data_IF_428877798049
#
_entry.id   IF_428877798049
#
_cell.length_a   1.000
_cell.length_b   1.000
_cell.length_c   1.000
_cell.angle_alpha   90.00
_cell.angle_beta   90.00
_cell.angle_gamma   90.00
#
_symmetry.space_group_name_H-M   'P 1'
#
loop_
_entity.id
_entity.type
_entity.pdbx_description
1 polymer ?
#
# COMPACT_ATOMS: atom_id res chain seq x y z
N UNK A 1 -15.38 -8.10 10.58
CA UNK A 1 -16.37 -7.45 9.33
C UNK A 1 -16.16 -8.62 8.39
N UNK A 2 -17.14 -8.92 7.61
CA UNK A 2 -17.04 -9.59 6.84
C UNK A 2 -18.07 -9.78 5.38
N UNK A 3 -17.41 -9.42 4.32
CA UNK A 3 -18.25 -8.89 2.81
C UNK A 3 -18.69 -10.20 1.99
N UNK A 4 -19.88 -9.88 1.86
CA UNK A 4 -20.11 -10.59 0.80
C UNK A 4 -20.80 -10.38 -0.74
N UNK A 5 -21.68 -11.00 -1.52
CA UNK A 5 -22.26 -10.92 -2.16
C UNK A 5 -22.15 -9.64 -3.20
N UNK A 6 -22.96 -8.18 -3.03
CA UNK A 6 -22.54 -6.93 -3.62
C UNK A 6 -21.55 -6.50 -2.82
N UNK A 7 -21.14 -6.41 -2.01
CA UNK A 7 -20.02 -5.94 -0.69
C UNK A 7 -18.55 -6.43 -1.30
N UNK A 8 -18.77 -7.62 -2.18
CA UNK A 8 -17.50 -8.26 -2.60
C UNK A 8 -16.83 -8.29 -3.56
N UNK A 9 -17.56 -6.90 -4.23
CA UNK A 9 -17.27 -6.51 -5.98
C UNK A 9 -16.02 -5.44 -5.62
N UNK A 10 -15.38 -5.00 -6.57
CA UNK A 10 -14.41 -4.24 -7.22
C UNK A 10 -14.35 -3.20 -5.59
N UNK A 11 -15.10 -2.64 -5.90
CA UNK A 11 -15.43 -1.21 -4.91
C UNK A 11 -15.60 -1.65 -3.36
N UNK A 12 -15.92 -2.56 -3.46
CA UNK A 12 -16.36 -3.19 -1.96
C UNK A 12 -14.97 -3.70 -1.21
N UNK A 13 -13.74 -4.25 -2.41
CA UNK A 13 -12.38 -4.84 -2.08
C UNK A 13 -11.86 -3.68 -1.40
N UNK A 14 -11.55 -2.72 -2.64
CA UNK A 14 -10.99 -1.42 -2.38
C UNK A 14 -11.45 -0.39 -1.22
N UNK A 15 -12.81 -0.74 -0.80
CA UNK A 15 -12.81 -0.04 0.32
C UNK A 15 -12.40 -1.02 1.60
N UNK A 16 -12.57 -2.20 1.35
CA UNK A 16 -11.85 -3.41 2.85
C UNK A 16 -10.05 -2.94 2.79
N UNK A 17 -9.45 -2.37 1.56
CA UNK A 17 -8.17 -2.29 1.52
C UNK A 17 -7.49 -1.17 2.02
N UNK A 18 -8.18 -0.04 1.93
CA UNK A 18 -8.20 1.07 2.08
C UNK A 18 -9.03 1.60 3.49
N UNK A 19 -9.70 0.72 4.31
CA UNK A 19 -10.02 1.03 5.65
C UNK A 19 -9.78 1.51 6.70
N UNK A 20 -9.84 2.48 7.02
CA UNK A 20 -9.59 3.58 8.36
C UNK A 20 -10.22 2.87 9.70
N UNK A 21 -10.06 2.57 10.83
CA UNK A 21 -8.85 1.54 10.69
C UNK A 21 -8.98 0.84 9.97
N UNK A 22 -7.22 0.41 9.54
CA UNK A 22 -7.00 -0.76 8.87
C UNK A 22 -7.48 -2.01 9.72
N UNK A 23 -7.55 -3.41 8.78
CA UNK A 23 -7.46 -4.66 9.80
C UNK A 23 -6.15 -5.39 10.17
N UNK A 24 -6.04 -5.94 11.19
CA UNK A 24 -4.82 -6.26 11.61
C UNK A 24 -4.72 -7.69 10.73
N UNK A 25 -5.56 -8.86 10.87
CA UNK A 25 -5.24 -9.90 9.65
C UNK A 25 -6.85 -9.45 9.06
N UNK A 26 -6.40 -10.06 7.62
CA UNK A 26 -7.31 -10.21 6.74
C UNK A 26 -7.47 -11.28 6.14
N UNK A 27 -8.72 -12.05 6.11
CA UNK A 27 -9.12 -13.18 5.58
C UNK A 27 -9.63 -13.18 3.87
N UNK A 28 -8.85 -13.76 2.59
CA UNK A 28 -9.37 -13.23 1.68
C UNK A 28 -9.65 -15.27 1.03
N UNK A 29 -10.80 -14.85 0.54
CA UNK A 29 -11.60 -16.36 -0.42
C UNK A 29 -11.70 -15.84 -1.71
N UNK A 30 -10.72 -16.44 -2.71
CA UNK A 30 -11.37 -16.22 -4.05
C UNK A 30 -10.27 -17.01 -4.88
N UNK A 31 -10.67 -17.09 -6.30
CA UNK A 31 -9.89 -17.76 -7.38
C UNK A 31 -9.26 -16.73 -8.04
N UNK A 32 -8.76 -17.47 -9.31
CA UNK A 32 -8.17 -16.65 -9.99
C UNK A 32 -6.39 -17.21 -10.22
N UNK A 33 -5.45 -16.47 -10.93
CA UNK A 33 -4.41 -16.86 -11.35
C UNK A 33 -3.28 -15.69 -10.55
N UNK A 34 -1.87 -15.48 -10.80
CA UNK A 34 -0.88 -14.71 -10.22
C UNK A 34 -1.57 -13.46 -10.01
N UNK A 35 -1.74 -13.05 -10.71
CA UNK A 35 -2.14 -11.57 -11.37
C UNK A 35 -3.32 -10.99 -11.60
N UNK A 36 -4.33 -11.67 -11.15
CA UNK A 36 -5.90 -11.65 -10.81
C UNK A 36 -6.39 -12.62 -9.94
N UNK A 37 -7.56 -12.25 -9.10
CA UNK A 37 -8.51 -12.51 -8.58
C UNK A 37 -10.01 -12.35 -8.86
N UNK A 38 -10.66 -13.32 -8.95
CA UNK A 38 -12.16 -13.45 -9.25
C UNK A 38 -12.90 -12.32 -7.72
N UNK A 39 -13.85 -11.27 -8.26
CA UNK A 39 -14.94 -10.91 -7.17
C UNK A 39 -15.58 -11.11 -7.83
N UNK A 40 -17.16 -10.41 -7.14
CA UNK A 40 -18.39 -11.03 -7.07
C UNK A 40 -19.16 -9.85 -8.21
N UNK A 41 -19.78 -10.08 -9.28
CA UNK A 41 -20.71 -9.99 -10.23
C UNK A 41 -19.42 -9.87 -11.34
N UNK A 42 -18.70 -11.06 -11.29
CA UNK A 42 -17.98 -11.31 -12.22
C UNK A 42 -16.49 -9.99 -12.36
N UNK A 43 -16.50 -8.90 -11.24
CA UNK A 43 -15.04 -8.26 -11.43
C UNK A 43 -13.89 -8.97 -11.37
N UNK A 44 -13.07 -8.23 -11.46
CA UNK A 44 -11.35 -8.94 -11.31
C UNK A 44 -10.96 -7.70 -10.45
N UNK A 45 -10.27 -8.41 -9.12
CA UNK A 45 -9.21 -7.22 -7.94
C UNK A 45 -7.35 -7.52 -8.94
N UNK A 46 -6.40 -7.05 -9.27
CA UNK A 46 -5.58 -7.04 -9.43
C UNK A 46 -4.48 -6.23 -8.83
N UNK A 47 -3.12 -6.43 -8.77
CA UNK A 47 -2.08 -6.20 -7.83
C UNK A 47 -2.18 -4.47 -7.85
N UNK A 48 -2.77 -3.74 -8.44
CA UNK A 48 -2.57 -2.19 -8.16
C UNK A 48 -3.84 -1.94 -7.71
N UNK A 49 -5.53 -2.59 -7.17
CA UNK A 49 -6.00 -2.80 -6.49
C UNK A 49 -6.15 -3.08 -4.86
N UNK A 50 -4.82 -3.23 -4.57
CA UNK A 50 -4.18 -4.21 -3.02
C UNK A 50 -3.14 -2.80 -2.74
N UNK A 51 -2.67 -1.62 -3.35
CA UNK A 51 -2.06 -0.43 -3.00
C UNK A 51 -2.49 0.50 -2.19
N UNK A 52 -3.81 0.21 -2.03
CA UNK A 52 -4.32 1.19 -1.16
C UNK A 52 -4.08 0.38 0.30
N UNK A 53 -3.79 -0.11 1.11
CA UNK A 53 -3.16 -0.59 2.10
C UNK A 53 -2.42 0.72 3.00
N UNK A 54 -3.25 1.22 4.15
CA UNK A 54 -2.60 1.80 4.97
C UNK A 54 -1.81 1.75 6.28
N UNK A 55 -1.84 0.20 6.57
CA UNK A 55 -1.08 -0.18 7.65
C UNK A 55 -0.92 -1.74 7.16
N UNK A 56 0.31 -2.07 8.03
CA UNK A 56 0.70 -3.53 7.83
C UNK A 56 -0.17 -4.33 8.11
N UNK A 57 -0.51 -5.58 8.15
CA UNK A 57 -1.61 -6.67 8.36
C UNK A 57 -0.58 -7.78 7.91
N UNK A 58 -1.51 -8.77 8.30
CA UNK A 58 -1.53 -10.50 8.19
C UNK A 58 -2.42 -10.40 7.06
N UNK A 59 -2.10 -11.68 6.37
CA UNK A 59 -2.86 -11.86 5.18
C UNK A 59 -3.04 -13.48 4.97
N UNK A 60 -4.12 -13.90 4.93
CA UNK A 60 -4.31 -15.17 4.91
C UNK A 60 -5.27 -15.37 3.52
N UNK A 61 -4.97 -15.75 2.33
CA UNK A 61 -4.74 -15.94 0.94
C UNK A 61 -5.27 -17.05 0.11
N UNK A 62 -6.51 -17.63 0.60
CA UNK A 62 -7.17 -18.55 -0.30
C UNK A 62 -7.68 -18.54 -1.79
N UNK A 63 -6.70 -18.46 -2.67
CA UNK A 63 -6.03 -18.48 -3.67
C UNK A 63 -4.76 -19.09 -4.35
N UNK A 64 -5.24 -19.86 -5.66
CA UNK A 64 -4.45 -20.52 -6.41
C UNK A 64 -3.28 -19.13 -6.99
N UNK A 65 -2.17 -19.69 -7.07
CA UNK A 65 -0.85 -18.95 -7.43
C UNK A 65 -0.55 -17.72 -6.44
N UNK A 66 -1.35 -17.46 -5.52
CA UNK A 66 -1.59 -16.19 -4.66
C UNK A 66 0.25 -15.76 -4.05
N UNK A 67 1.05 -16.55 -4.28
CA UNK A 67 2.34 -16.96 -3.77
C UNK A 67 3.11 -17.31 -4.98
N UNK A 68 2.90 -17.30 -5.93
CA UNK A 68 3.39 -18.25 -7.15
C UNK A 68 5.48 -17.51 -7.19
N UNK A 69 4.94 -15.76 -7.70
CA UNK A 69 6.08 -15.37 -7.55
C UNK A 69 6.05 -13.65 -6.41
N UNK A 70 6.43 -13.95 -4.97
CA UNK A 70 6.43 -13.00 -4.25
C UNK A 70 7.40 -11.95 -4.69
N UNK A 71 8.01 -12.12 -5.53
CA UNK A 71 9.19 -11.08 -5.42
C UNK A 71 9.27 -10.20 -6.58
N UNK A 72 7.92 -10.67 -7.01
CA UNK A 72 7.09 -9.28 -8.58
C UNK A 72 5.94 -9.29 -8.23
N UNK A 73 5.84 -7.70 -8.26
CA UNK A 73 4.80 -6.78 -8.02
C UNK A 73 3.70 -6.38 -8.54
N UNK A 74 4.02 -7.18 -9.96
CA UNK A 74 3.15 -7.42 -11.09
C UNK A 74 1.89 -8.59 -10.79
N UNK A 75 2.41 -9.50 -9.66
CA UNK A 75 1.76 -10.63 -9.01
C UNK A 75 1.18 -10.18 -8.01
N UNK A 76 0.03 -10.76 -7.55
CA UNK A 76 -0.85 -10.76 -6.45
C UNK A 76 0.08 -10.77 -4.82
N UNK A 77 0.46 -11.80 -4.68
CA UNK A 77 1.70 -11.85 -3.93
C UNK A 77 3.08 -10.76 -3.73
N UNK A 78 3.49 -10.61 -5.20
CA UNK A 78 4.16 -9.54 -4.72
C UNK A 78 3.65 -8.32 -4.40
N UNK A 79 2.60 -7.61 -5.02
CA UNK A 79 2.14 -6.22 -4.57
C UNK A 79 1.49 -6.74 -3.45
N UNK A 80 0.83 -7.56 -2.43
CA UNK A 80 0.72 -7.69 -1.01
C UNK A 80 1.90 -7.56 -0.23
N UNK A 81 2.90 -7.71 0.02
CA UNK A 81 3.98 -8.31 0.28
C UNK A 81 5.07 -6.43 0.17
N UNK A 82 5.24 -5.76 -1.07
CA UNK A 82 5.46 -4.70 -0.92
C UNK A 82 4.51 -3.38 -0.36
N UNK A 83 3.06 -3.62 -0.26
CA UNK A 83 1.97 -2.60 0.34
C UNK A 83 2.39 -3.19 1.80
N UNK A 84 3.19 -3.61 2.49
CA UNK A 84 3.14 -4.23 3.60
C UNK A 84 2.22 -5.50 4.50
N UNK A 85 2.08 -5.89 3.98
CA UNK A 85 1.94 -7.42 4.57
C UNK A 85 2.70 -7.99 5.08
N UNK A 86 3.21 -8.49 6.38
CA UNK A 86 4.49 -8.84 7.13
C UNK A 86 4.20 -9.95 7.49
N UNK A 87 3.32 -10.88 7.27
CA UNK A 87 2.70 -12.36 7.66
C UNK A 87 2.06 -12.74 6.23
N UNK A 88 2.26 -13.17 5.51
CA UNK A 88 1.95 -14.19 4.35
C UNK A 88 1.40 -15.48 4.28
N UNK A 89 -0.32 -15.98 4.27
CA UNK A 89 0.13 -17.26 4.09
C UNK A 89 -0.96 -17.55 2.46
N UNK A 90 -1.04 -17.92 1.36
CA UNK A 90 -0.93 -18.48 0.15
C UNK A 90 -0.12 -19.78 -0.56
N UNK A 91 -0.91 -19.70 -1.85
CA UNK A 91 -0.57 -20.95 -2.74
C UNK A 91 0.54 -20.62 -3.58
N UNK A 92 1.32 -21.23 -3.67
CA UNK A 92 2.52 -21.17 -4.94
C UNK A 92 2.21 -21.99 -6.08
N UNK A 93 1.07 -22.76 -5.75
CA UNK A 93 0.66 -23.08 -7.20
C UNK A 93 -0.71 -23.63 -6.99
N UNK A 94 -1.80 -24.67 -7.97
CA UNK A 94 -2.66 -24.97 -7.67
C UNK A 94 -3.21 -26.25 -6.56
N UNK A 95 -3.36 -25.89 -5.03
CA UNK A 95 -3.06 -26.54 -3.58
C UNK A 95 -4.58 -27.23 -3.77
N UNK A 96 -5.82 -27.05 -4.77
CA UNK A 96 -7.05 -27.28 -4.24
C UNK A 96 -7.58 -26.97 -2.88
N UNK A 97 -8.44 -26.11 -3.18
CA UNK A 97 -9.49 -25.69 -1.22
C UNK A 97 -8.82 -26.44 -0.09
N UNK A 98 -8.91 -27.82 -0.30
CA UNK A 98 -8.80 -28.61 0.71
C UNK A 98 -7.30 -28.41 1.36
N UNK A 99 -6.49 -27.58 1.08
CA UNK A 99 -4.64 -27.30 1.45
C UNK A 99 -4.80 -26.36 2.14
N UNK A 100 -6.11 -25.06 2.25
CA UNK A 100 -6.25 -24.12 2.82
C UNK A 100 -7.18 -24.66 4.01
N UNK A 101 -6.83 -23.45 5.38
CA UNK A 101 -7.47 -24.35 6.71
C UNK A 101 -8.83 -22.99 6.40
N UNK A 102 -10.02 -24.09 6.83
CA UNK A 102 -11.42 -22.90 6.37
C UNK A 102 -11.08 -21.68 7.66
N UNK A 103 -11.46 -20.15 6.96
CA UNK A 103 -11.79 -19.29 7.90
C UNK A 103 -11.76 -19.43 9.45
N UNK A 104 -12.57 -20.20 9.56
CA UNK A 104 -13.49 -20.67 10.81
C UNK A 104 -12.70 -21.19 12.44
N UNK A 105 -11.96 -22.18 11.28
CA UNK A 105 -10.94 -23.18 11.85
C UNK A 105 -9.61 -21.95 12.32
N UNK A 106 -9.22 -21.10 11.23
CA UNK A 106 -8.13 -20.18 11.34
C UNK A 106 -8.77 -19.19 12.43
N UNK A 107 -9.95 -18.76 12.63
CA UNK A 107 -9.91 -17.66 13.90
C UNK A 107 -10.15 -18.11 15.21
N UNK A 108 -10.23 -19.69 15.26
CA UNK A 108 -10.59 -20.38 16.76
C UNK A 108 -9.21 -20.50 17.15
N UNK A 109 -8.02 -20.81 16.21
CA UNK A 109 -7.00 -21.32 16.73
C UNK A 109 -5.98 -19.57 17.27
N UNK A 110 -6.44 -18.56 16.42
CA UNK A 110 -6.41 -17.56 16.58
C UNK A 110 -6.40 -16.77 17.91
N UNK A 111 -7.30 -17.13 18.19
CA UNK A 111 -8.29 -16.41 19.91
C UNK A 111 -7.29 -17.69 20.86
N UNK A 112 -7.15 -18.84 20.45
CA UNK A 112 -6.31 -19.51 21.32
C UNK A 112 -4.72 -19.45 21.64
N UNK A 113 -4.55 -18.14 20.75
CA UNK A 113 -2.82 -17.93 21.28
C UNK A 113 -2.04 -18.41 20.32
N UNK A 114 -2.36 -19.58 19.02
CA UNK A 114 -1.56 -20.27 18.19
C UNK A 114 -1.34 -18.65 17.33
N UNK A 115 0.27 -18.73 17.12
CA UNK A 115 0.91 -18.26 16.36
C UNK A 115 0.46 -17.94 14.63
N UNK A 116 0.23 -17.03 14.17
CA UNK A 116 -0.83 -16.68 12.66
C UNK A 116 -0.57 -17.84 11.61
N UNK A 117 1.20 -18.24 11.77
CA UNK A 117 2.03 -18.94 10.51
C UNK A 117 1.66 -20.33 10.79
N UNK A 118 1.86 -20.85 12.49
CA UNK A 118 1.14 -22.25 12.79
C UNK A 118 -0.54 -22.03 12.33
N UNK A 119 -1.21 -21.27 12.94
CA UNK A 119 -2.59 -21.15 12.86
C UNK A 119 -3.40 -21.70 11.28
N UNK A 120 -2.24 -20.95 10.47
CA UNK A 120 -2.84 -20.96 9.19
C UNK A 120 -2.76 -21.93 8.36
N UNK A 121 -1.83 -23.04 9.17
CA UNK A 121 -1.41 -24.57 8.09
C UNK A 121 -2.50 -25.43 8.47
N UNK A 122 -2.78 -26.12 7.00
CA UNK A 122 -4.07 -27.19 7.29
C UNK A 122 -3.12 -28.71 6.40
N UNK A 123 -3.02 -29.85 7.91
CA UNK A 123 -1.71 -30.86 7.20
C UNK A 123 -2.66 -32.34 6.96
N UNK A 124 -3.99 -32.13 7.62
CA UNK A 124 -5.05 -33.41 7.62
C UNK A 124 -6.04 -33.20 6.12
N UNK A 125 -6.21 -34.51 5.67
CA UNK A 125 -6.90 -34.48 4.76
C UNK A 125 -6.68 -35.56 3.24
N UNK A 126 -7.72 -36.21 2.55
CA UNK A 126 -6.97 -36.64 1.57
C UNK A 126 -6.23 -36.12 0.49
N UNK A 127 -7.00 -34.76 0.35
CA UNK A 127 -6.18 -33.89 -0.49
C UNK A 127 -5.62 -32.76 -0.30
N UNK A 128 -4.78 -32.76 1.17
CA UNK A 128 -3.92 -32.04 1.40
C UNK A 128 -2.81 -31.96 1.00
N UNK A 129 -2.22 -30.93 0.40
CA UNK A 129 -0.93 -30.66 -0.58
C UNK A 129 -0.24 -29.54 0.26
N UNK A 130 0.25 -29.25 1.68
CA UNK A 130 0.91 -28.65 2.33
C UNK A 130 2.21 -28.12 1.84
N UNK A 131 2.50 -28.40 1.18
CA UNK A 131 3.67 -27.60 0.11
C UNK A 131 3.51 -26.87 -0.71
N UNK A 132 2.29 -26.70 -1.00
CA UNK A 132 2.00 -25.84 -1.99
C UNK A 132 1.52 -24.45 -1.20
N UNK A 133 1.19 -24.84 -0.07
CA UNK A 133 0.72 -23.39 0.69
C UNK A 133 2.05 -22.82 1.39
N UNK A 134 2.32 -21.78 0.95
CA UNK A 134 3.62 -21.38 1.53
C UNK A 134 3.05 -20.03 2.58
N UNK A 135 3.80 -19.77 3.58
CA UNK A 135 3.75 -19.14 4.40
C UNK A 135 5.23 -17.82 4.90
N UNK A 136 4.95 -16.73 4.84
CA UNK A 136 5.79 -16.21 5.35
C UNK A 136 5.76 -15.18 6.28
N UNK A 137 6.99 -14.54 6.81
CA UNK A 137 6.54 -13.43 7.91
C UNK A 137 7.42 -14.13 9.24
N UNK A 138 6.70 -13.83 10.59
CA UNK A 138 7.25 -13.83 11.65
C UNK A 138 6.77 -15.20 12.27
N UNK A 139 7.30 -16.51 12.03
CA UNK A 139 6.49 -17.77 12.67
C UNK A 139 6.13 -17.66 14.05
N UNK A 140 6.39 -16.60 15.20
CA UNK A 140 6.40 -16.40 16.65
C UNK A 140 4.82 -15.79 16.60
N UNK A 141 4.87 -15.48 14.76
CA UNK A 141 3.59 -13.74 15.71
C UNK A 141 2.04 -14.13 16.05
N UNK A 142 1.92 -13.56 17.03
CA UNK A 142 0.51 -13.67 17.82
C UNK A 142 -0.34 -12.49 17.16
N UNK A 143 -1.80 -13.07 17.26
CA UNK A 143 -3.01 -11.72 16.56
C UNK A 143 -3.42 -12.01 18.17
N UNK A 144 -3.21 -10.65 19.26
CA UNK A 144 -3.81 -10.65 19.89
C UNK A 144 -4.90 -9.95 19.92
N UNK A 145 -6.05 -10.07 21.05
CA UNK A 145 -7.22 -9.17 21.20
C UNK A 145 -6.62 -8.09 21.66
N UNK A 146 -7.40 -6.54 21.38
CA UNK A 146 -6.61 -5.37 22.13
C UNK A 146 -6.48 -5.27 23.69
N UNK A 147 -7.21 -6.32 24.60
CA UNK A 147 -6.69 -6.51 25.62
C UNK A 147 -5.90 -7.11 26.21
N UNK A 148 -5.18 -7.67 25.44
CA UNK A 148 -4.19 -8.51 25.66
C UNK A 148 -2.94 -7.80 24.88
N UNK A 149 -3.07 -6.77 24.23
CA UNK A 149 -2.10 -6.15 23.74
C UNK A 149 -1.40 -4.90 24.81
N UNK A 150 -2.04 -5.06 26.25
CA UNK A 150 -2.22 -4.03 27.08
C UNK A 150 -0.90 -4.76 28.40
N UNK A 151 -0.43 -6.25 28.24
CA UNK A 151 0.68 -6.87 28.81
C UNK A 151 2.09 -5.94 28.68
N UNK A 152 2.45 -6.15 30.05
CA UNK A 152 3.10 -5.68 30.05
C UNK A 152 4.29 -5.94 29.47
N UNK A 153 5.81 -5.35 28.78
CA UNK A 153 6.66 -5.82 28.01
C UNK A 153 7.42 -6.49 28.96
N UNK A 154 7.75 -7.35 29.43
CA UNK A 154 8.92 -8.55 29.67
C UNK A 154 9.96 -8.18 29.34
N UNK A 155 11.15 -7.48 29.63
CA UNK A 155 12.61 -7.25 28.91
C UNK A 155 12.80 -8.48 28.70
N UNK A 156 14.08 -8.34 27.66
CA UNK A 156 14.75 -10.21 27.62
C UNK A 156 15.85 -9.94 28.93
N UNK A 157 15.77 -10.84 29.53
CA UNK A 157 17.11 -11.29 30.55
C UNK A 157 18.19 -10.75 30.01
N UNK A 158 19.26 -9.84 31.15
CA UNK A 158 20.20 -9.09 30.42
C UNK A 158 20.46 -7.98 29.77
N UNK A 159 18.79 -7.33 29.20
CA UNK A 159 19.22 -6.09 28.80
C UNK A 159 19.38 -5.07 30.02
N UNK A 160 19.91 -4.22 30.07
CA UNK A 160 19.67 -2.67 30.55
C UNK A 160 19.15 -2.32 29.66
N UNK A 161 17.38 -1.90 29.56
CA UNK A 161 16.97 -0.81 28.86
C UNK A 161 17.18 0.20 29.15
N UNK A 162 17.93 0.62 28.04
CA UNK A 162 17.75 2.25 28.09
C UNK A 162 16.23 2.44 28.17
N UNK A 163 16.10 2.94 29.73
CA UNK A 163 13.95 3.41 29.75
C UNK A 163 13.62 4.56 28.71
N UNK A 164 12.84 4.24 28.44
CA UNK A 164 12.30 5.45 27.63
C UNK A 164 12.01 6.59 28.24
N UNK A 165 12.45 6.90 29.43
CA UNK A 165 12.37 7.86 30.27
C UNK A 165 14.10 8.42 29.75
N UNK A 166 14.66 7.93 29.59
CA UNK A 166 16.42 8.39 28.61
C UNK A 166 15.96 9.05 27.73
N UNK A 167 15.43 8.42 26.72
CA UNK A 167 14.90 8.81 25.49
C UNK A 167 13.99 9.92 25.48
N UNK A 168 13.02 10.26 26.34
CA UNK A 168 11.98 11.09 26.67
C UNK A 168 13.13 12.37 27.64
N UNK A 169 13.69 12.10 28.10
CA UNK A 169 14.65 13.29 28.34
C UNK A 169 15.94 13.87 27.89
N UNK A 170 16.65 12.95 26.50
CA UNK A 170 17.01 13.04 25.46
C UNK A 170 16.47 14.16 24.55
N UNK A 171 15.26 13.59 24.52
CA UNK A 171 14.43 14.75 23.45
C UNK A 171 14.52 16.37 23.70
N UNK A 172 14.42 16.33 25.19
CA UNK A 172 14.13 17.69 25.66
C UNK A 172 15.04 18.96 25.11
N UNK A 173 15.97 18.48 24.67
CA UNK A 173 17.68 19.38 24.88
C UNK A 173 16.86 20.12 22.56
N UNK A 174 17.21 19.19 22.57
CA UNK A 174 16.57 18.96 20.98
C UNK A 174 15.36 20.50 20.82
N UNK A 175 14.42 19.73 21.31
CA UNK A 175 13.16 20.24 20.99
C UNK A 175 13.08 21.72 21.80
N UNK A 176 14.16 22.11 22.17
CA UNK A 176 14.26 23.35 22.95
C UNK A 176 15.66 24.10 21.62
N UNK A 177 15.95 23.84 21.33
CA UNK A 177 17.14 24.28 20.23
C UNK A 177 15.86 24.26 19.23
N UNK A 178 15.78 23.36 18.69
CA UNK A 178 14.39 23.87 17.28
C UNK A 178 13.38 24.70 17.60
N UNK A 179 12.81 24.88 19.12
CA UNK A 179 12.28 26.48 19.21
C UNK A 179 12.59 27.42 19.25
N UNK A 180 14.18 27.49 19.33
CA UNK A 180 14.85 28.63 19.13
C UNK A 180 15.16 29.01 17.70
N UNK A 181 14.41 27.95 16.41
CA UNK A 181 15.22 27.83 15.52
C UNK A 181 15.76 26.93 14.67
N UNK A 182 16.48 26.36 15.84
CA UNK A 182 17.65 25.45 15.08
C UNK A 182 17.10 24.04 14.19
N UNK A 183 17.50 24.22 13.14
CA UNK A 183 16.84 23.04 11.90
C UNK A 183 17.73 22.23 12.50
N UNK A 184 19.06 21.47 12.89
CA UNK A 184 19.84 20.64 12.90
C UNK A 184 19.32 20.39 14.08
N UNK A 185 18.90 20.64 15.00
CA UNK A 185 18.20 20.12 16.79
C UNK A 185 16.73 19.34 16.22
N UNK A 186 16.04 20.57 15.40
CA UNK A 186 14.58 20.01 15.09
C UNK A 186 15.11 18.28 14.46
N UNK A 187 15.93 18.42 13.39
CA UNK A 187 15.78 16.71 12.46
C UNK A 187 15.74 15.88 13.79
N UNK A 188 17.00 15.88 14.60
CA UNK A 188 16.94 15.27 16.02
C UNK A 188 16.21 14.89 16.96
N UNK A 189 15.76 16.09 17.25
CA UNK A 189 13.96 16.14 17.79
C UNK A 189 13.30 15.04 17.17
N UNK A 190 12.84 15.85 15.96
CA UNK A 190 11.96 14.63 15.12
C UNK A 190 11.85 13.01 15.29
N UNK A 191 13.57 12.87 15.13
CA UNK A 191 13.81 11.24 14.66
C UNK A 191 13.76 10.70 16.46
N UNK A 192 13.85 11.40 17.49
CA UNK A 192 13.54 11.03 18.74
C UNK A 192 12.34 10.82 18.99
N UNK A 193 11.33 11.76 18.87
CA UNK A 193 10.16 12.08 18.45
C UNK A 193 9.66 10.74 18.24
N UNK A 194 9.40 10.38 17.01
CA UNK A 194 9.50 9.18 16.21
C UNK A 194 9.55 8.07 16.64
N UNK A 195 11.02 8.04 17.61
CA UNK A 195 11.13 6.77 18.33
C UNK A 195 10.23 6.42 19.46
N UNK A 196 10.21 7.51 19.86
CA UNK A 196 8.82 7.57 21.29
C UNK A 196 7.44 7.36 21.24
N UNK A 197 7.22 7.05 19.31
CA UNK A 197 5.76 6.92 19.36
C UNK A 197 5.06 8.23 18.85
N UNK A 198 5.84 8.96 19.25
CA UNK A 198 5.16 10.57 19.25
C UNK A 198 5.14 11.32 17.85
N UNK A 199 4.87 10.50 16.53
CA UNK A 199 4.90 11.57 15.53
C UNK A 199 4.10 12.68 15.50
N UNK A 200 2.72 12.72 16.02
CA UNK A 200 1.87 14.02 16.42
C UNK A 200 2.64 15.11 16.16
N UNK A 201 3.21 15.01 17.11
CA UNK A 201 4.69 15.71 17.99
C UNK A 201 5.53 16.42 17.32
N UNK A 202 6.10 15.44 16.39
CA UNK A 202 7.34 15.44 15.33
C UNK A 202 6.81 16.54 14.04
N UNK A 203 5.30 16.00 13.81
CA UNK A 203 4.61 16.35 12.86
C UNK A 203 4.33 18.20 13.03
N UNK A 204 4.02 18.61 14.33
CA UNK A 204 3.78 20.07 14.52
C UNK A 204 4.95 20.59 14.80
N UNK A 205 6.31 20.06 15.05
CA UNK A 205 7.92 20.73 15.11
C UNK A 205 7.79 20.87 13.57
N UNK A 206 8.04 19.53 12.67
CA UNK A 206 7.91 20.22 11.22
C UNK A 206 7.35 21.59 10.75
N UNK A 207 5.95 21.78 11.39
CA UNK A 207 5.41 22.91 11.02
C UNK A 207 5.49 24.31 11.35
N UNK A 208 6.23 24.04 12.59
CA UNK A 208 6.82 25.18 12.83
C UNK A 208 8.30 25.63 11.83
N UNK A 209 8.70 24.50 11.67
CA UNK A 209 10.30 24.92 10.99
C UNK A 209 9.95 25.08 9.37
N UNK A 210 9.30 24.35 8.71
CA UNK A 210 9.56 24.41 7.22
C UNK A 210 9.45 25.31 6.32
N UNK A 211 9.22 26.64 6.87
CA UNK A 211 9.70 27.96 6.25
C UNK A 211 11.11 28.35 6.80
N UNK A 212 11.98 28.05 7.78
CA UNK A 212 13.27 28.53 7.99
C UNK A 212 14.07 27.72 6.95
N UNK A 213 15.49 28.87 6.50
CA UNK A 213 16.20 28.59 6.10
C UNK A 213 17.26 27.03 6.29
N UNK A 214 17.42 26.14 5.61
CA UNK A 214 17.70 25.16 5.83
C UNK A 214 16.96 23.84 5.99
N UNK A 215 15.61 24.30 5.94
CA UNK A 215 14.67 23.53 6.43
C UNK A 215 14.37 22.38 5.10
N UNK A 216 14.46 22.56 3.99
CA UNK A 216 14.87 21.86 3.27
C UNK A 216 15.82 20.04 3.12
N UNK A 217 16.81 20.60 3.87
CA UNK A 217 18.09 19.44 4.43
C UNK A 217 17.03 18.41 5.35
N UNK A 218 16.02 18.67 5.99
CA UNK A 218 15.42 17.64 6.90
C UNK A 218 14.00 17.18 6.29
N UNK A 219 13.31 17.62 4.98
CA UNK A 219 12.33 17.50 4.69
C UNK A 219 12.61 15.71 4.66
N UNK A 220 13.15 15.16 3.84
CA UNK A 220 13.53 13.62 4.02
C UNK A 220 13.25 13.05 5.27
N UNK A 221 13.39 13.54 6.55
CA UNK A 221 12.59 12.96 7.88
C UNK A 221 11.27 13.34 7.73
N UNK A 222 10.91 14.32 7.73
CA UNK A 222 9.55 14.48 7.80
C UNK A 222 8.53 14.36 7.29
N UNK A 223 8.75 13.82 5.61
CA UNK A 223 8.01 12.75 4.81
C UNK A 223 7.86 11.70 5.53
N UNK A 224 8.49 10.78 6.10
CA UNK A 224 8.33 9.73 7.42
C UNK A 224 7.24 10.26 7.78
N UNK A 225 7.41 11.39 8.72
CA UNK A 225 6.58 11.78 10.01
C UNK A 225 4.87 12.12 9.73
N UNK A 226 5.07 12.72 8.15
CA UNK A 226 3.72 13.10 7.76
C UNK A 226 3.30 11.59 7.11
N UNK A 227 3.66 10.99 6.65
CA UNK A 227 3.29 9.66 5.67
C UNK A 227 2.65 8.91 6.95
N UNK A 228 3.08 8.95 8.40
CA UNK A 228 2.85 7.87 9.41
C UNK A 228 1.56 8.79 10.07
N UNK A 229 1.11 10.19 9.67
CA UNK A 229 -0.28 11.11 10.28
C UNK A 229 -0.59 11.04 9.10
N UNK A 230 -0.49 10.24 7.83
CA UNK A 230 -1.72 10.43 6.78
C UNK A 230 -2.03 12.09 6.41
N UNK A 231 -0.76 12.53 6.68
CA UNK A 231 -1.11 14.06 6.28
C UNK A 231 -0.64 14.05 4.99
N UNK A 232 -1.79 13.82 3.80
CA UNK A 232 -1.14 13.87 2.43
C UNK A 232 -0.85 15.00 2.57
N UNK A 233 -1.06 16.57 2.31
CA UNK A 233 -1.21 18.22 2.47
C UNK A 233 0.47 18.08 2.72
N UNK A 234 0.57 18.01 4.06
CA UNK A 234 1.95 18.07 4.38
C UNK A 234 3.31 17.59 3.93
N UNK A 235 2.86 16.47 3.41
CA UNK A 235 3.76 15.53 2.82
C UNK A 235 3.89 16.00 1.40
N UNK A 236 3.19 16.34 1.09
CA UNK A 236 3.11 17.19 -0.49
C UNK A 236 3.85 18.49 -0.16
N UNK A 237 3.50 19.09 0.65
CA UNK A 237 4.81 20.54 0.68
C UNK A 237 6.17 20.10 1.15
N UNK A 238 5.89 19.02 1.94
CA UNK A 238 7.45 18.94 2.22
C UNK A 238 8.03 17.64 1.20
N UNK A 239 7.30 17.31 0.07
CA UNK A 239 7.86 16.94 -1.35
C UNK A 239 8.54 17.69 -2.18
N UNK A 240 8.28 19.00 -1.74
CA UNK A 240 8.53 19.96 -3.04
C UNK A 240 10.34 20.44 -2.58
N UNK A 241 10.78 20.19 -1.23
CA UNK A 241 11.69 20.21 -0.51
C UNK A 241 12.68 19.59 -0.86
N UNK A 242 12.30 18.30 -1.02
CA UNK A 242 13.39 17.28 -1.25
C UNK A 242 13.76 17.34 -3.07
N UNK A 243 14.87 17.31 -3.23
CA UNK A 243 15.53 17.43 -4.73
C UNK A 243 15.58 15.85 -5.08
N UNK A 244 16.05 14.99 -4.59
CA UNK A 244 15.97 13.93 -5.25
C UNK A 244 15.40 12.73 -4.33
N UNK A 245 14.12 12.10 -4.75
CA UNK A 245 13.42 11.24 -3.71
C UNK A 245 13.78 9.69 -4.76
N UNK A 246 13.98 9.41 -3.17
CA UNK A 246 14.36 7.70 -2.63
C UNK A 246 13.22 6.59 -3.34
N UNK A 247 13.28 5.73 -4.09
CA UNK A 247 12.13 4.80 -4.12
C UNK A 247 11.28 4.20 -2.96
N UNK A 248 11.90 4.42 -1.82
CA UNK A 248 11.12 4.09 -0.40
C UNK A 248 10.28 6.06 -0.59
N UNK A 249 10.60 6.71 -0.74
CA UNK A 249 9.93 7.88 -0.27
C UNK A 249 8.70 8.07 -1.48
N UNK A 250 8.91 7.19 -2.78
CA UNK A 250 8.25 6.77 -3.97
C UNK A 250 7.12 6.32 -3.67
N UNK A 251 7.62 4.91 -3.32
CA UNK A 251 6.57 4.34 -2.71
C UNK A 251 5.60 4.90 -1.84
N UNK A 252 6.19 5.80 -0.74
CA UNK A 252 4.87 6.74 0.71
C UNK A 252 3.73 7.40 -0.37
N UNK A 253 4.77 8.44 -1.06
CA UNK A 253 3.76 9.09 -2.23
C UNK A 253 2.66 8.35 -2.76
N UNK A 254 2.75 7.20 -3.52
CA UNK A 254 1.55 6.24 -4.19
C UNK A 254 0.66 5.96 -3.01
N UNK A 255 1.38 5.89 -1.74
CA UNK A 255 0.81 5.00 -1.04
C UNK A 255 -0.40 5.96 -0.33
N UNK A 256 0.48 7.21 -0.26
CA UNK A 256 -0.81 8.16 0.63
C UNK A 256 -1.39 9.01 -0.40
N UNK A 257 -0.95 9.22 -1.90
CA UNK A 257 -2.06 10.16 -2.37
C UNK A 257 -3.43 8.73 -3.73
N UNK A 258 -2.15 7.56 -4.01
CA UNK A 258 -3.12 6.38 -4.96
C UNK A 258 -4.38 6.52 -4.19
N UNK A 259 -4.84 5.74 -3.33
CA UNK A 259 -6.29 6.14 -2.51
C UNK A 259 -7.14 7.20 -2.77
N UNK A 260 -6.48 8.24 -3.17
CA UNK A 260 -7.46 8.99 -2.79
C UNK A 260 -7.72 9.98 -4.40
N UNK A 261 -6.47 9.24 -5.57
CA UNK A 261 -6.83 9.85 -7.08
C UNK A 261 -8.51 10.31 -7.47
N UNK A 262 -9.10 9.54 -7.07
CA UNK A 262 -10.68 9.37 -7.56
C UNK A 262 -11.17 11.18 -6.92
N UNK A 263 -10.76 11.01 -5.93
CA UNK A 263 -10.83 12.80 -5.54
C UNK A 263 -10.18 13.98 -5.60
N UNK A 264 -8.89 13.99 -6.47
CA UNK A 264 -7.96 14.48 -7.10
C UNK A 264 -8.28 15.22 -8.56
N UNK A 265 -8.34 17.12 -8.09
CA UNK A 265 -8.73 17.35 -9.49
C UNK A 265 -7.54 18.80 -9.85
N UNK A 266 -6.17 18.64 -9.05
CA UNK A 266 -5.19 19.05 -9.15
C UNK A 266 -4.52 18.68 -9.80
N UNK A 267 -4.22 19.76 -11.53
CA UNK A 267 -3.33 19.16 -12.33
C UNK A 267 -2.14 18.95 -11.81
N UNK A 268 -1.32 19.44 -10.76
CA UNK A 268 0.04 19.53 -10.22
C UNK A 268 0.08 18.14 -9.79
N UNK A 269 -0.35 17.29 -9.11
CA UNK A 269 -0.30 16.27 -8.24
C UNK A 269 -0.65 15.07 -9.08
N UNK A 270 -1.16 14.90 -9.95
CA UNK A 270 -1.36 13.86 -11.58
C UNK A 270 0.14 14.02 -12.17
N UNK A 271 0.52 15.26 -12.10
CA UNK A 271 1.58 15.36 -12.51
C UNK A 271 3.09 14.95 -11.74
N UNK A 272 3.12 15.01 -10.69
CA UNK A 272 4.17 14.70 -9.57
C UNK A 272 3.87 13.34 -9.59
N UNK A 273 2.81 12.31 -9.68
CA UNK A 273 2.64 11.00 -9.71
C UNK A 273 3.39 10.18 -10.85
N UNK A 274 2.63 11.04 -11.94
CA UNK A 274 3.47 10.84 -13.38
C UNK A 274 4.61 10.75 -13.55
N UNK A 275 5.80 11.58 -12.42
CA UNK A 275 7.17 11.84 -12.92
C UNK A 275 7.70 10.59 -12.27
N UNK A 276 6.70 10.17 -11.18
CA UNK A 276 7.38 9.14 -10.16
C UNK A 276 6.59 7.98 -10.07
N UNK A 277 6.48 7.15 -11.32
CA UNK A 277 6.14 5.94 -11.62
C UNK A 277 7.00 4.80 -11.09
N UNK A 278 6.79 3.89 -10.00
CA UNK A 278 7.42 3.12 -9.61
C UNK A 278 8.05 2.34 -10.36
N UNK A 279 9.62 1.98 -10.41
CA UNK A 279 10.75 1.08 -11.40
C UNK A 279 9.81 -0.17 -11.88
N UNK A 280 9.63 -1.24 -11.32
CA UNK A 280 8.73 -2.29 -11.73
C UNK A 280 7.41 -2.43 -11.79
N UNK A 281 6.69 -0.94 -11.51
CA UNK A 281 5.33 -1.00 -11.54
C UNK A 281 4.58 0.00 -12.43
N UNK A 282 5.78 0.75 -13.38
CA UNK A 282 5.18 2.28 -14.44
C UNK A 282 4.30 2.13 -14.76
N UNK A 283 3.81 0.64 -15.71
CA UNK A 283 2.90 0.64 -16.36
C UNK A 283 1.18 0.43 -15.16
N UNK A 284 1.57 -0.33 -14.46
CA UNK A 284 0.70 -0.54 -13.59
C UNK A 284 0.02 0.95 -12.93
N UNK A 285 1.08 1.75 -12.81
CA UNK A 285 0.51 3.29 -12.13
C UNK A 285 0.38 3.64 -13.03
N UNK A 286 0.88 4.12 -14.11
CA UNK A 286 -0.12 4.94 -15.51
C UNK A 286 -1.31 4.16 -15.70
N UNK A 287 -1.68 2.84 -15.92
CA UNK A 287 -2.89 1.91 -15.67
C UNK A 287 -4.21 2.67 -14.74
N UNK A 288 -3.27 3.30 -13.44
CA UNK A 288 -4.19 3.72 -12.44
C UNK A 288 -4.56 5.08 -12.76
N UNK A 289 -3.56 5.46 -13.03
CA UNK A 289 -3.40 7.31 -13.61
C UNK A 289 -4.37 7.85 -14.60
N UNK A 290 -4.62 6.72 -15.76
CA UNK A 290 -5.15 7.24 -16.81
C UNK A 290 -6.58 7.72 -16.93
N UNK A 291 -7.26 7.35 -16.21
CA UNK A 291 -8.57 7.69 -15.62
C UNK A 291 -8.83 9.12 -15.45
N UNK A 292 -7.90 9.93 -14.66
CA UNK A 292 -8.17 10.89 -13.62
C UNK A 292 -6.87 11.76 -14.50
N UNK A 293 -5.62 11.59 -15.26
CA UNK A 293 -5.18 12.38 -16.28
C UNK A 293 -6.03 12.43 -17.57
N UNK A 294 -6.70 11.49 -18.00
CA UNK A 294 -7.81 11.79 -18.98
C UNK A 294 -8.92 13.09 -18.30
N UNK A 295 -9.59 12.66 -17.34
CA UNK A 295 -10.31 13.76 -16.67
C UNK A 295 -10.14 15.00 -16.90
N UNK A 296 -8.81 15.20 -16.39
CA UNK A 296 -8.28 16.51 -15.41
C UNK A 296 -7.28 17.16 -16.49
N UNK A 297 -6.34 16.47 -17.89
CA UNK A 297 -5.53 16.72 -18.37
C UNK A 297 -6.15 16.68 -19.70
N UNK A 298 -7.14 16.06 -20.28
CA UNK A 298 -7.52 15.24 -21.42
C UNK A 298 -6.96 13.99 -22.09
N UNK A 299 -8.08 13.46 -22.68
CA UNK A 299 -7.80 11.83 -23.17
C UNK A 299 -6.30 12.24 -23.49
N UNK A 300 -5.81 13.37 -24.82
CA UNK A 300 -5.12 13.76 -26.01
C UNK A 300 -3.32 13.97 -24.97
N UNK A 301 -3.84 14.50 -24.00
CA UNK A 301 -2.49 14.23 -22.69
C UNK A 301 -1.90 13.08 -22.59
N UNK A 302 -3.20 12.15 -21.76
CA UNK A 302 -2.59 10.84 -21.59
C UNK A 302 -2.05 10.26 -22.14
N UNK A 303 -3.31 9.37 -23.47
CA UNK A 303 -2.23 9.18 -24.23
C UNK A 303 -1.17 9.26 -24.74
N UNK A 304 -0.54 10.41 -25.11
CA UNK A 304 1.10 11.22 -25.05
C UNK A 304 1.37 10.67 -24.40
N UNK A 305 1.17 10.76 -22.99
CA UNK A 305 2.51 10.37 -21.78
C UNK A 305 2.50 8.53 -21.57
N UNK A 306 1.34 7.76 -22.13
CA UNK A 306 1.93 6.13 -22.35
C UNK A 306 2.61 6.19 -23.35
N UNK A 307 2.12 6.68 -24.51
CA UNK A 307 3.07 6.59 -25.94
C UNK A 307 4.83 6.77 -25.32
N UNK A 308 5.26 7.94 -24.68
CA UNK A 308 6.55 8.37 -24.49
C UNK A 308 7.08 6.91 -23.23
N UNK A 309 6.40 6.82 -22.59
CA UNK A 309 6.17 5.73 -21.64
C UNK A 309 6.60 4.28 -22.29
N UNK A 310 6.21 4.08 -23.39
CA UNK A 310 6.28 2.95 -24.25
C UNK A 310 7.45 2.74 -25.39
N UNK A 311 7.58 4.25 -25.60
CA UNK A 311 9.07 4.48 -26.25
C UNK A 311 10.26 4.39 -25.34
N UNK A 312 10.15 4.56 -24.05
CA UNK A 312 11.58 4.41 -23.81
C UNK A 312 11.64 3.36 -22.61
N UNK A 313 10.30 2.63 -22.38
CA UNK A 313 10.13 1.01 -21.97
C UNK A 313 11.37 -0.18 -23.13
N UNK A 314 12.10 -0.72 -22.15
CA UNK A 314 12.86 -1.71 -22.78
C UNK A 314 12.32 -3.15 -22.44
N UNK A 315 11.49 -3.29 -21.57
CA UNK A 315 11.06 -4.84 -20.66
C UNK A 315 9.69 -5.21 -21.78
N UNK A 316 9.92 -6.17 -22.12
CA UNK A 316 9.06 -6.78 -23.41
C UNK A 316 7.43 -7.22 -22.72
N UNK A 317 7.26 -7.11 -21.32
CA UNK A 317 6.21 -7.30 -20.89
C UNK A 317 5.45 -6.25 -20.48
N UNK A 318 6.31 -5.56 -20.24
CA UNK A 318 5.96 -4.17 -19.75
C UNK A 318 5.08 -3.21 -21.42
N UNK A 319 5.96 -3.80 -22.50
CA UNK A 319 5.57 -2.97 -23.61
C UNK A 319 4.26 -3.61 -24.06
N UNK A 320 3.91 -4.93 -23.70
CA UNK A 320 2.68 -5.26 -24.07
C UNK A 320 1.84 -4.67 -23.68
N UNK A 321 1.78 -4.53 -21.97
CA UNK A 321 0.53 -4.18 -21.32
C UNK A 321 0.26 -2.55 -21.77
N UNK A 322 1.41 -1.40 -22.05
CA UNK A 322 1.28 -0.50 -22.45
C UNK A 322 0.85 -0.22 -23.94
N UNK A 323 0.87 -1.40 -24.71
CA UNK A 323 0.09 -1.16 -26.00
C UNK A 323 -1.22 -1.58 -25.74
N UNK A 324 -1.62 -2.25 -25.10
CA UNK A 324 -3.02 -3.50 -24.70
C UNK A 324 -3.58 -1.91 -24.00
N UNK A 325 -2.99 -1.00 -23.57
CA UNK A 325 -3.79 0.11 -22.39
C UNK A 325 -3.92 1.16 -23.95
N UNK A 326 -2.94 1.58 -24.39
CA UNK A 326 -3.31 2.06 -25.54
C UNK A 326 -4.14 2.17 -26.69
N UNK A 327 -4.31 0.74 -26.75
CA UNK A 327 -5.46 0.09 -27.99
C UNK A 327 -6.62 0.44 -26.85
N UNK A 328 -6.44 0.19 -25.83
CA UNK A 328 -8.23 0.42 -24.79
C UNK A 328 -8.51 2.01 -24.84
N UNK A 329 -7.28 2.79 -25.07
CA UNK A 329 -7.91 4.37 -24.89
C UNK A 329 -8.19 4.77 -26.12
N UNK A 330 -7.94 3.90 -27.83
CA UNK A 330 -8.51 4.31 -28.85
C UNK A 330 -9.53 3.75 -29.23
N UNK A 331 -10.46 2.30 -29.14
CA UNK A 331 -11.72 2.13 -28.91
C UNK A 331 -13.24 3.13 -27.96
N UNK A 332 -12.48 3.79 -27.25
CA UNK A 332 -12.88 4.49 -26.33
C UNK A 332 -13.81 5.97 -27.19
N UNK A 333 -13.35 6.48 -28.11
CA UNK A 333 -13.54 7.42 -29.00
C UNK A 333 -14.28 7.62 -30.48
N UNK A 334 -14.76 6.35 -30.42
CA UNK A 334 -15.09 6.14 -31.77
C UNK A 334 -16.77 5.77 -31.69
N UNK A 335 -17.54 5.79 -30.73
CA UNK A 335 -18.82 5.77 -29.90
C UNK A 335 -19.79 7.19 -29.66
N UNK A 336 -18.76 8.23 -30.06
CA UNK A 336 -19.84 9.45 -29.92
C UNK A 336 -20.35 10.25 -31.33
N UNK A 337 -20.07 9.41 -32.05
CA UNK A 337 -21.04 9.98 -33.64
C UNK A 337 -22.46 9.89 -33.36
N UNK A 338 -22.92 10.91 -32.99
CA UNK A 338 -24.55 11.20 -32.89
C UNK A 338 -24.14 11.45 -34.18
N UNK A 339 -25.02 10.82 -35.08
CA UNK A 339 -25.90 10.63 -36.57
C UNK A 339 -27.33 12.08 -35.94
N UNK A 340 -26.95 13.32 -35.63
CA UNK A 340 -28.33 14.08 -36.00
C UNK A 340 -28.42 14.10 -37.06
N UNK A 341 -29.60 13.55 -38.12
CA UNK A 341 -30.13 14.07 -39.42
C UNK A 341 -31.47 14.57 -39.35
N UNK A 342 -31.69 15.80 -39.37
CA UNK A 342 -33.04 16.65 -39.79
C UNK A 342 -34.25 15.79 -40.14
N UNK A 343 -34.63 15.91 -39.96
CA UNK A 343 -36.26 15.32 -40.81
C UNK A 343 -36.81 16.83 -40.46
N UNK A 344 -36.86 17.28 -41.91
CA UNK A 344 -37.90 18.42 -42.47
C UNK A 344 -38.94 17.29 -42.57
N UNK A 345 -40.21 17.47 -41.51
CA UNK A 345 -41.59 18.19 -42.00
C UNK A 345 -42.46 18.88 -41.33
#
# INVERSE_FOLDING_TARGET
QVAEGRDAGLAGWVGVVAADPAPDVLIVNSSGEPARMSLTGGERGRPRDVEGLRRPLALHFIHSFSMADPGDPATLGGAWLESGVYAYVGAVSEPFLASFIPPRYLLERLVNRTPFLAASRQYEGPFVRPWRVMAYGDPLMLVLPPQAQRLPRIPPPGSELVPGEVLRESVKEPMRAAAGGDVAAASEAMRELRLLGESAIAAKLWTAIRAKPGAAGIAPEALVILFEQDDFRGFLEAWELVPNHSAAQVEMLWQLVGPRLGALSEPGILTTLQANLRGPRRWIDLERLLPHLSRVLGPGIARRIVQRELDETTDAGSKRELQRILASMGSSGLDGGVDATPTQR
#
